data_IF_049385273355
#
_entry.id   IF_049385273355
#
_cell.length_a   1.000
_cell.length_b   1.000
_cell.length_c   1.000
_cell.angle_alpha   90.00
_cell.angle_beta   90.00
_cell.angle_gamma   90.00
#
_symmetry.space_group_name_H-M   'P 1'
#
loop_
_entity.id
_entity.type
_entity.pdbx_description
1 polymer ?
#
# COMPACT_ATOMS: atom_id res chain seq x y z
N UNK A 1 13.53 3.61 -13.02
CA UNK A 1 11.84 3.50 -12.63
C UNK A 1 11.34 1.98 -11.84
N UNK A 2 11.57 0.93 -12.07
CA UNK A 2 11.02 -0.33 -11.58
C UNK A 2 11.98 -0.38 -10.53
N UNK A 3 13.58 -0.26 -10.54
CA UNK A 3 13.95 -0.22 -8.92
C UNK A 3 13.64 0.56 -8.43
N UNK A 4 12.87 1.75 -8.92
CA UNK A 4 12.54 2.64 -7.47
C UNK A 4 11.09 2.24 -7.22
N UNK A 5 9.73 1.68 -7.81
CA UNK A 5 9.04 0.85 -7.05
C UNK A 5 9.68 -0.12 -6.18
N UNK A 6 10.20 -1.15 -6.18
CA UNK A 6 10.91 -2.08 -5.21
C UNK A 6 10.93 -1.37 -4.04
N UNK A 7 11.84 -0.42 -3.98
CA UNK A 7 12.07 0.26 -2.89
C UNK A 7 11.28 0.94 -2.06
N UNK A 8 9.72 1.45 -2.57
CA UNK A 8 9.12 2.15 -2.54
C UNK A 8 8.38 0.96 -1.88
N UNK A 9 7.94 -0.29 -2.13
CA UNK A 9 7.13 -1.32 -1.66
C UNK A 9 8.00 -1.42 -0.12
N UNK A 10 9.36 -1.90 -0.52
CA UNK A 10 9.89 -2.08 0.60
C UNK A 10 9.30 -1.04 1.79
N UNK A 11 9.66 0.31 1.80
CA UNK A 11 9.47 1.39 2.58
C UNK A 11 7.98 1.47 3.32
N UNK A 12 6.73 0.92 2.34
CA UNK A 12 5.42 0.66 2.37
C UNK A 12 5.38 -0.65 3.33
N UNK A 13 6.31 -1.65 3.08
CA UNK A 13 6.42 -2.94 3.61
C UNK A 13 6.62 -2.66 5.35
N UNK A 14 7.86 -1.89 5.34
CA UNK A 14 8.83 -1.30 6.76
C UNK A 14 7.59 -0.44 7.18
N UNK A 15 6.78 0.41 6.61
CA UNK A 15 5.86 1.07 7.55
C UNK A 15 4.80 0.12 7.66
N UNK A 16 4.04 -0.25 7.26
CA UNK A 16 2.98 -1.47 7.58
C UNK A 16 3.70 -2.36 8.80
N UNK A 17 4.85 -2.87 8.91
CA UNK A 17 5.01 -3.46 9.81
C UNK A 17 5.08 -2.41 11.25
N UNK A 18 5.58 -1.69 11.39
CA UNK A 18 5.65 -0.40 12.34
C UNK A 18 4.42 0.35 12.67
N UNK A 19 3.26 0.28 11.57
CA UNK A 19 2.08 0.64 12.28
C UNK A 19 1.01 -0.34 11.03
N UNK A 20 0.41 -1.63 11.51
CA UNK A 20 -0.41 -2.12 10.51
C UNK A 20 -2.12 -1.62 10.22
N UNK A 21 -1.69 -0.39 10.90
CA UNK A 21 -3.69 0.32 10.63
C UNK A 21 -3.26 1.45 10.33
N UNK A 22 -1.90 2.20 10.05
CA UNK A 22 -1.61 3.54 9.31
C UNK A 22 -2.59 3.93 8.06
N UNK A 23 -4.17 4.03 8.11
CA UNK A 23 -5.05 3.81 6.54
C UNK A 23 -3.98 5.30 5.84
N UNK A 24 -2.72 5.91 6.28
CA UNK A 24 -2.24 6.40 4.93
C UNK A 24 -1.25 5.65 4.35
N UNK A 25 -0.52 4.87 4.80
CA UNK A 25 0.15 4.19 4.93
C UNK A 25 -0.21 2.67 3.10
N UNK A 26 -1.59 2.34 4.01
CA UNK A 26 -2.02 0.85 3.43
C UNK A 26 -2.66 2.12 1.89
N UNK A 27 -3.44 2.91 2.03
CA UNK A 27 -4.23 3.49 0.90
C UNK A 27 -2.68 3.84 0.20
N UNK A 28 -1.90 4.34 0.38
CA UNK A 28 -0.72 4.93 -0.53
C UNK A 28 0.06 3.80 -1.40
N UNK A 29 0.14 2.78 -0.63
CA UNK A 29 -0.08 1.39 -1.25
C UNK A 29 -0.72 0.75 -2.28
N UNK A 30 -1.84 0.72 -1.82
CA UNK A 30 -3.15 0.27 -2.64
C UNK A 30 -2.74 0.96 -3.63
N UNK A 31 -2.41 2.35 -4.08
CA UNK A 31 -2.30 3.29 -5.12
C UNK A 31 -1.20 2.71 -5.76
N UNK A 32 -0.36 2.57 -5.40
CA UNK A 32 1.22 2.04 -5.98
C UNK A 32 0.84 0.89 -6.60
N UNK A 33 0.20 -0.24 -6.41
CA UNK A 33 -0.11 -1.53 -6.85
C UNK A 33 -1.63 -1.07 -7.79
N UNK A 34 -2.24 -0.67 -7.64
CA UNK A 34 -3.08 0.09 -8.84
C UNK A 34 -2.55 1.05 -10.19
N UNK A 35 -1.54 1.69 -9.90
CA UNK A 35 -1.50 2.45 -10.76
C UNK A 35 0.27 1.81 -11.66
N UNK A 36 1.28 1.43 -10.91
CA UNK A 36 2.27 0.76 -11.43
C UNK A 36 2.33 -0.84 -11.27
N UNK A 37 1.78 -1.20 -10.52
CA UNK A 37 1.73 -3.06 -10.66
C UNK A 37 0.66 -3.71 -11.33
N UNK A 38 -0.10 -2.62 -11.75
CA UNK A 38 -1.69 -3.21 -11.91
C UNK A 38 -2.25 -4.20 -11.50
N UNK A 39 -1.86 -4.75 -10.13
CA UNK A 39 -2.14 -5.29 -8.95
C UNK A 39 -3.75 -5.16 -8.31
N UNK A 40 -4.69 -4.87 -9.41
CA UNK A 40 -6.10 -4.38 -8.58
C UNK A 40 -6.88 -5.33 -7.31
N UNK A 41 -6.53 -6.57 -7.83
CA UNK A 41 -7.20 -7.66 -6.70
C UNK A 41 -5.95 -7.39 -5.38
N UNK A 42 -4.83 -6.76 -5.54
CA UNK A 42 -4.27 -6.78 -4.05
C UNK A 42 -4.75 -5.25 -3.37
N UNK A 43 -4.41 -4.33 -4.79
CA UNK A 43 -5.47 -2.87 -4.47
C UNK A 43 -6.31 -2.83 -3.52
N UNK A 44 -7.18 -3.30 -4.08
CA UNK A 44 -8.88 -3.70 -3.11
C UNK A 44 -9.13 -3.97 -2.28
N UNK A 45 -8.02 -4.89 -1.48
CA UNK A 45 -7.68 -5.56 -0.42
C UNK A 45 -7.04 -4.11 0.52
N UNK A 46 -6.13 -3.30 -0.08
CA UNK A 46 -5.49 -2.62 0.84
C UNK A 46 -5.98 -1.30 1.05
N UNK A 47 -6.61 -1.01 -0.21
CA UNK A 47 -8.21 -0.07 0.37
C UNK A 47 -8.94 -0.32 0.93
N UNK A 48 -9.25 -1.43 1.22
CA UNK A 48 -10.76 -1.23 2.27
C UNK A 48 -9.83 -1.87 3.57
N UNK A 49 -9.15 -2.27 4.07
CA UNK A 49 -7.98 -2.32 5.31
C UNK A 49 -7.59 -0.71 5.18
N UNK A 50 -7.60 0.16 4.12
CA UNK A 50 -7.43 1.54 4.96
C UNK A 50 -8.66 2.07 5.24
N UNK A 51 -9.76 1.86 5.04
CA UNK A 51 -10.83 2.03 5.13
C UNK A 51 -11.42 1.91 6.91
N UNK A 52 -10.78 0.56 7.14
CA UNK A 52 -11.38 0.10 8.45
C UNK A 52 -10.46 0.46 8.99
N UNK A 53 -9.11 1.14 8.81
CA UNK A 53 -8.15 2.04 9.90
C UNK A 53 -8.60 3.16 10.51
N UNK A 54 -9.41 4.26 9.47
CA UNK A 54 -9.91 5.49 9.52
C UNK A 54 -11.52 5.37 9.59
N UNK A 55 -12.33 4.84 10.44
CA UNK A 55 -13.77 4.96 10.66
C UNK A 55 -14.33 6.60 10.60
#
# INVERSE_FOLDING_TARGET
>A
VEGDLDRAEEYYGRAMVADPFDGDVLSHYATLLWKERRDYALADTYFSRAIEASP
#
